data_IF_639975372584
#
_entry.id   IF_639975372584
#
_cell.length_a   1.000
_cell.length_b   1.000
_cell.length_c   1.000
_cell.angle_alpha   90.00
_cell.angle_beta   90.00
_cell.angle_gamma   90.00
#
_symmetry.space_group_name_H-M   'P 1'
#
loop_
_entity.id
_entity.type
_entity.pdbx_description
1 polymer ?
#
# COMPACT_ATOMS: atom_id res chain seq x y z
N UNK A 1 15.05 21.18 -1.33
CA UNK A 1 14.60 21.28 -2.58
C UNK A 1 15.78 20.37 -3.51
N UNK A 2 16.77 19.83 -2.38
CA UNK A 2 17.71 19.09 -3.21
C UNK A 2 18.06 17.72 -2.93
N UNK A 3 16.93 17.43 -1.70
CA UNK A 3 17.06 15.69 -1.28
C UNK A 3 16.66 14.86 -2.32
N UNK A 4 15.99 15.22 -3.51
CA UNK A 4 15.69 13.90 -4.39
C UNK A 4 16.53 13.72 -5.59
N UNK A 5 17.67 14.39 -5.73
CA UNK A 5 18.97 14.58 -7.21
C UNK A 5 19.49 13.93 -7.36
N UNK A 6 20.03 13.21 -5.78
CA UNK A 6 22.02 12.73 -5.15
C UNK A 6 21.73 11.44 -4.91
N UNK A 7 20.84 10.79 -4.34
CA UNK A 7 21.18 9.48 -3.76
C UNK A 7 19.80 8.52 -4.27
N UNK A 8 20.43 7.41 -4.44
CA UNK A 8 19.32 6.77 -4.86
C UNK A 8 18.72 5.46 -3.20
N UNK A 9 19.76 5.59 -2.15
CA UNK A 9 18.95 5.09 -1.28
C UNK A 9 18.14 5.67 -0.47
N UNK A 10 18.00 7.55 -0.20
CA UNK A 10 17.72 8.18 0.20
C UNK A 10 15.91 8.16 -0.23
N UNK A 11 16.16 7.75 -1.44
CA UNK A 11 14.24 8.01 -2.57
C UNK A 11 14.38 6.73 -1.82
N UNK A 12 14.76 5.45 -1.79
CA UNK A 12 14.13 4.41 -1.59
C UNK A 12 13.45 4.03 -0.06
N UNK A 13 14.06 4.61 0.98
CA UNK A 13 13.81 4.61 2.12
C UNK A 13 12.70 5.40 2.00
N UNK A 14 12.55 6.86 1.72
CA UNK A 14 11.38 7.79 1.62
C UNK A 14 10.35 6.85 1.45
N UNK A 15 10.42 6.27 -0.09
CA UNK A 15 8.98 5.55 -0.79
C UNK A 15 8.81 4.15 0.55
N UNK A 16 9.65 3.91 1.03
CA UNK A 16 9.38 2.61 1.76
C UNK A 16 8.81 2.84 3.06
N UNK A 17 9.31 4.03 3.59
CA UNK A 17 8.75 4.59 5.09
C UNK A 17 6.98 5.11 4.96
N UNK A 18 7.24 5.24 3.31
CA UNK A 18 5.87 6.19 3.08
C UNK A 18 4.92 5.18 2.82
N UNK A 19 5.43 4.13 2.00
CA UNK A 19 4.24 2.97 1.25
C UNK A 19 4.38 2.15 2.91
N UNK A 20 4.74 1.92 3.94
CA UNK A 20 4.70 1.43 5.28
C UNK A 20 3.31 1.99 6.08
N UNK A 21 3.44 3.60 6.00
CA UNK A 21 2.68 4.44 6.66
C UNK A 21 1.34 4.67 6.18
N UNK A 22 1.26 4.58 4.65
CA UNK A 22 -0.09 4.64 4.19
C UNK A 22 -0.65 3.39 4.46
N UNK A 23 0.44 2.32 3.88
CA UNK A 23 -0.77 0.75 4.11
C UNK A 23 -1.18 0.53 5.57
N UNK A 24 -0.80 1.47 6.68
CA UNK A 24 -0.99 1.45 8.31
C UNK A 24 -2.82 2.06 8.34
N UNK A 25 -2.36 3.38 7.36
CA UNK A 25 -3.67 4.01 6.95
C UNK A 25 -4.73 3.59 6.01
N UNK A 26 -4.33 2.67 5.40
CA UNK A 26 -5.39 1.96 4.20
C UNK A 26 -5.96 1.35 4.86
N UNK A 27 -5.24 0.33 5.97
CA UNK A 27 -5.52 -0.69 6.62
C UNK A 27 -6.59 -0.56 7.67
N UNK A 28 -6.28 0.38 8.59
CA UNK A 28 -7.41 1.27 9.00
C UNK A 28 -8.49 1.48 8.84
N UNK A 29 -7.94 2.52 8.16
CA UNK A 29 -9.34 3.28 7.24
C UNK A 29 -10.14 2.23 6.46
N UNK A 30 -9.72 1.01 6.14
CA UNK A 30 -10.59 -0.29 5.74
C UNK A 30 -11.38 -0.84 6.41
N UNK A 31 -10.97 -0.76 7.64
CA UNK A 31 -11.89 -1.11 8.80
C UNK A 31 -12.83 -0.23 9.12
N UNK A 32 -12.08 0.86 9.39
CA UNK A 32 -13.48 1.98 9.64
C UNK A 32 -14.80 1.85 8.49
N UNK A 33 -14.15 2.24 7.53
CA UNK A 33 -15.09 1.58 6.19
C UNK A 33 -16.01 0.81 6.18
N UNK A 34 -15.83 -0.64 6.88
CA UNK A 34 -16.52 -1.46 7.04
C UNK A 34 -16.92 -1.10 8.08
N UNK A 35 -17.23 -0.69 9.09
CA UNK A 35 -17.78 -0.71 10.08
C UNK A 35 -18.52 0.52 10.15
N UNK A 36 -18.67 1.55 9.73
CA UNK A 36 -19.34 2.47 9.72
C UNK A 36 -18.67 3.59 10.80
N UNK A 37 -17.64 2.91 10.66
CA UNK A 37 -16.44 4.33 12.01
C UNK A 37 -16.87 3.59 13.25
N UNK A 38 -17.60 2.86 13.45
CA UNK A 38 -17.50 1.62 14.60
C UNK A 38 -17.10 0.52 14.95
N UNK A 39 -16.01 0.01 14.92
CA UNK A 39 -14.96 -1.12 15.14
C UNK A 39 -14.99 -1.61 16.37
N UNK A 40 -15.68 -2.73 15.68
CA UNK A 40 -16.04 -3.94 17.34
C UNK A 40 -14.77 -4.42 17.68
N UNK A 41 -14.49 -3.87 19.31
CA UNK A 41 -13.14 -5.00 20.17
C UNK A 41 -12.80 -6.13 19.01
N UNK A 42 -13.44 -7.16 18.99
CA UNK A 42 -13.18 -8.26 18.52
C UNK A 42 -12.03 -8.04 16.95
N UNK A 43 -12.50 -7.31 16.58
CA UNK A 43 -11.71 -7.25 15.05
C UNK A 43 -10.64 -6.51 15.21
N UNK A 44 -10.35 -5.98 16.65
CA UNK A 44 -9.03 -5.16 16.50
C UNK A 44 -7.92 -5.40 17.45
N UNK A 45 -8.37 -7.42 18.08
CA UNK A 45 -7.34 -8.11 18.73
C UNK A 45 -6.39 -8.38 17.59
N UNK A 46 -6.36 -9.22 16.36
CA UNK A 46 -5.26 -9.38 15.92
C UNK A 46 -5.23 -8.11 14.19
N UNK A 47 -5.50 -7.13 15.04
CA UNK A 47 -4.82 -5.75 13.61
C UNK A 47 -3.49 -5.93 13.61
N UNK A 48 -2.88 -5.84 14.50
CA UNK A 48 -1.30 -5.77 14.84
C UNK A 48 -0.72 -6.72 13.90
N UNK A 49 -1.09 -8.21 13.90
CA UNK A 49 -0.84 -9.49 13.21
C UNK A 49 -1.21 -9.79 11.38
N UNK A 50 -2.39 -8.41 11.58
CA UNK A 50 -2.60 -8.50 10.09
C UNK A 50 -2.14 -7.71 9.75
N UNK A 51 -2.23 -6.22 9.99
CA UNK A 51 -1.43 -5.42 9.55
C UNK A 51 0.06 -5.42 9.43
N UNK A 52 0.75 -6.24 9.81
CA UNK A 52 2.12 -7.09 9.78
C UNK A 52 2.75 -7.93 8.58
N UNK A 53 1.17 -9.01 8.64
CA UNK A 53 1.76 -9.98 7.57
C UNK A 53 1.18 -9.12 5.73
N UNK A 54 -0.16 -8.26 5.84
CA UNK A 54 -0.35 -7.73 4.79
C UNK A 54 0.44 -6.80 4.37
N UNK A 55 1.11 -5.47 5.21
CA UNK A 55 2.04 -4.42 4.47
C UNK A 55 3.61 -5.37 4.47
N UNK A 56 3.78 -6.19 4.60
CA UNK A 56 5.23 -6.95 4.61
C UNK A 56 4.67 -7.57 2.88
N UNK A 57 3.76 -8.48 2.77
CA UNK A 57 3.54 -8.63 1.32
C UNK A 57 3.16 -8.03 0.10
N UNK A 58 2.90 -6.68 0.50
CA UNK A 58 2.60 -5.26 -0.24
C UNK A 58 4.05 -4.67 -0.57
N UNK A 59 4.98 -4.68 0.51
CA UNK A 59 6.29 -4.53 0.27
C UNK A 59 6.97 -5.25 -0.51
N UNK A 60 7.13 -6.18 -0.36
CA UNK A 60 7.56 -7.30 -0.58
C UNK A 60 7.41 -7.15 -2.65
N UNK A 61 5.91 -7.53 -2.69
CA UNK A 61 5.30 -7.22 -3.98
C UNK A 61 5.94 -6.11 -4.78
N UNK A 62 5.67 -4.53 -4.04
CA UNK A 62 6.31 -3.25 -4.56
C UNK A 62 7.66 -3.42 -4.68
N UNK A 63 8.61 -4.06 -4.06
CA UNK A 63 9.87 -4.78 -4.69
C UNK A 63 10.13 -5.62 -5.82
N UNK A 64 9.14 -7.09 -5.58
CA UNK A 64 8.96 -7.34 -7.28
C UNK A 64 8.81 -7.01 -8.07
N UNK A 65 8.15 -5.71 -8.12
CA UNK A 65 7.17 -5.18 -9.44
C UNK A 65 7.75 -4.02 -9.34
N UNK A 66 9.14 -3.92 -8.44
CA UNK A 66 10.03 -2.60 -9.42
C UNK A 66 9.67 -1.47 -9.25
N UNK A 67 8.75 -0.79 -7.99
CA UNK A 67 7.91 0.29 -7.85
C UNK A 67 9.04 1.30 -7.12
N UNK A 68 9.94 0.45 -6.75
CA UNK A 68 11.52 1.49 -6.08
C UNK A 68 12.12 1.45 -6.92
N UNK A 69 12.77 1.34 -8.06
CA UNK A 69 13.56 1.18 -9.28
C UNK A 69 13.23 2.57 -9.95
N UNK A 70 12.52 2.95 -10.13
CA UNK A 70 11.54 3.84 -11.02
C UNK A 70 12.11 5.25 -10.62
N UNK A 71 12.43 6.04 -12.05
CA UNK A 71 12.59 7.28 -11.71
C UNK A 71 11.48 8.27 -11.31
N UNK A 72 11.38 8.88 -10.37
CA UNK A 72 9.94 9.28 -10.38
C UNK A 72 9.80 10.10 -11.33
N UNK A 73 10.05 10.85 -12.00
CA UNK A 73 10.14 11.76 -12.55
C UNK A 73 9.36 11.33 -14.11
N UNK A 74 9.47 10.25 -14.11
CA UNK A 74 8.89 9.01 -15.21
C UNK A 74 7.89 8.34 -14.72
N UNK A 75 7.21 8.38 -13.64
CA UNK A 75 6.47 7.26 -13.34
C UNK A 75 5.20 7.71 -13.94
N UNK A 76 4.42 6.95 -14.91
CA UNK A 76 3.64 6.90 -15.75
C UNK A 76 2.49 5.81 -15.56
N UNK A 77 1.79 5.27 -17.11
CA UNK A 77 0.61 4.16 -16.96
C UNK A 77 0.98 2.75 -16.72
N UNK A 78 2.06 3.00 -17.56
CA UNK A 78 2.90 1.73 -17.16
C UNK A 78 3.43 0.99 -15.53
N UNK A 79 4.21 2.23 -14.86
CA UNK A 79 4.34 2.29 -13.27
C UNK A 79 3.33 1.76 -12.68
N UNK A 80 2.04 2.66 -12.86
CA UNK A 80 1.07 2.74 -12.28
C UNK A 80 0.42 1.11 -12.52
N UNK A 81 0.15 0.33 -13.26
CA UNK A 81 -0.11 -0.61 -13.71
C UNK A 81 1.06 -1.65 -12.96
N UNK A 82 2.06 -1.54 -12.43
CA UNK A 82 2.93 -2.21 -11.81
C UNK A 82 2.74 -2.56 -10.51
N UNK A 83 2.08 -1.07 -9.55
CA UNK A 83 1.53 -1.08 -8.81
C UNK A 83 0.31 -1.78 -8.34
N UNK A 84 -0.54 -1.84 -9.00
CA UNK A 84 -1.54 -2.47 -9.46
C UNK A 84 -1.44 -4.11 -9.36
N UNK A 85 -0.60 -4.47 -10.54
CA UNK A 85 -0.60 -6.14 -10.14
C UNK A 85 0.66 -6.64 -8.60
N UNK A 86 1.58 -5.22 -8.24
CA UNK A 86 1.70 -5.23 -6.81
C UNK A 86 0.68 -5.45 -5.37
N UNK A 87 -0.80 -4.74 -5.79
CA UNK A 87 -1.22 -5.44 -4.84
C UNK A 87 -2.21 -6.31 -5.40
N UNK A 88 -2.58 -6.56 -6.34
CA UNK A 88 -3.12 -8.10 -6.90
C UNK A 88 -2.39 -9.23 -6.33
N UNK A 89 -1.16 -9.26 -6.62
CA UNK A 89 -0.20 -10.16 -5.92
C UNK A 89 -0.13 -10.68 -4.74
N UNK A 90 -0.18 -9.10 -3.28
CA UNK A 90 -0.09 -9.13 -2.00
C UNK A 90 -1.22 -10.03 -1.85
N UNK A 91 -2.37 -9.36 -2.11
CA UNK A 91 -4.02 -8.96 -1.43
C UNK A 91 -4.24 -10.86 -1.82
N UNK A 92 -4.02 -11.18 -3.26
CA UNK A 92 -3.94 -12.66 -3.51
C UNK A 92 -3.19 -13.73 -2.78
N UNK A 93 -2.26 -13.84 -2.14
CA UNK A 93 -1.60 -14.52 -1.23
C UNK A 93 -1.73 -14.37 0.18
N UNK A 94 -2.64 -12.91 0.60
CA UNK A 94 -3.01 -12.87 1.79
C UNK A 94 -4.27 -13.56 2.50
N UNK A 95 -5.44 -13.41 0.83
CA UNK A 95 -6.36 -14.13 1.02
C UNK A 95 -6.52 -15.67 1.27
N UNK A 96 -5.14 -16.11 0.81
CA UNK A 96 -4.94 -17.58 0.71
C UNK A 96 -4.51 -18.07 2.09
N UNK A 97 -3.72 -17.08 2.29
CA UNK A 97 -3.21 -17.03 4.17
C UNK A 97 -4.32 -17.17 5.07
N UNK A 98 -5.27 -16.43 4.96
CA UNK A 98 -6.34 -16.34 5.89
C UNK A 98 -7.60 -17.08 5.58
N UNK A 99 -7.94 -17.77 4.45
CA UNK A 99 -8.23 -18.81 4.26
C UNK A 99 -7.94 -20.19 4.61
N UNK A 100 -7.01 -20.31 4.48
CA UNK A 100 -6.33 -21.36 4.49
C UNK A 100 -5.46 -21.62 6.57
N UNK A 101 -5.63 -20.33 7.28
CA UNK A 101 -5.30 -20.41 8.77
C UNK A 101 -6.62 -19.81 9.42
N UNK A 102 -8.17 -20.20 9.68
CA UNK A 102 -8.70 -19.54 9.62
C UNK A 102 -8.70 -19.30 11.37
N UNK A 103 -7.89 -20.31 12.20
CA UNK A 103 -8.09 -19.83 13.47
C UNK A 103 -7.13 -18.79 14.16
N UNK A 104 -6.55 -18.94 13.23
CA UNK A 104 -4.83 -17.58 13.58
C UNK A 104 -5.62 -16.29 13.78
N UNK A 105 -7.05 -16.04 12.63
CA UNK A 105 -6.85 -14.60 12.15
C UNK A 105 -8.44 -14.18 12.07
N UNK A 106 -9.27 -15.16 13.16
CA UNK A 106 -10.60 -15.22 13.58
C UNK A 106 -10.84 -14.14 14.19
N UNK A 107 -12.19 -13.13 14.47
CA UNK A 107 -12.73 -12.78 13.45
C UNK A 107 -12.34 -11.50 12.42
N UNK A 108 -11.72 -12.55 11.17
CA UNK A 108 -11.06 -11.03 10.50
C UNK A 108 -12.37 -10.55 9.41
N UNK A 109 -12.54 -9.48 9.11
CA UNK A 109 -13.68 -9.01 8.28
C UNK A 109 -13.18 -9.35 6.48
N UNK A 110 -13.81 -9.66 6.29
CA UNK A 110 -13.11 -10.81 4.70
C UNK A 110 -13.67 -9.24 3.24
N UNK A 111 -14.44 -8.18 3.73
CA UNK A 111 -14.44 -7.15 2.83
C UNK A 111 -13.76 -6.23 2.97
N UNK A 112 -13.01 -5.97 4.23
CA UNK A 112 -11.79 -5.55 4.47
C UNK A 112 -10.63 -5.95 3.07
N UNK A 113 -10.31 -6.63 2.39
CA UNK A 113 -9.16 -7.13 1.67
C UNK A 113 -9.49 -6.25 0.74
N UNK A 114 -10.68 -6.44 -0.01
CA UNK A 114 -11.48 -5.36 -1.18
C UNK A 114 -10.61 -3.75 -1.08
N UNK A 115 -12.04 -3.46 -0.03
CA UNK A 115 -11.70 -1.81 0.62
C UNK A 115 -10.44 -1.66 0.68
N UNK A 116 -9.59 -2.24 1.56
CA UNK A 116 -7.82 -1.52 1.99
C UNK A 116 -7.51 -2.08 0.61
N UNK A 117 -7.94 -3.14 -0.42
CA UNK A 117 -6.93 -2.67 -1.45
C UNK A 117 -7.39 -1.66 -2.90
N UNK A 118 -8.03 -1.47 -2.90
CA UNK A 118 -8.76 -0.20 -3.32
C UNK A 118 -7.86 1.10 -2.69
N UNK A 119 -7.83 1.27 -1.47
CA UNK A 119 -7.52 2.49 -1.43
C UNK A 119 -5.93 2.80 -1.22
N UNK A 120 -5.43 1.68 -0.95
CA UNK A 120 -4.13 1.08 -0.59
C UNK A 120 -3.34 1.74 -2.30
N UNK A 121 -4.04 0.97 -3.34
CA UNK A 121 -3.94 1.51 -4.70
C UNK A 121 -3.58 3.04 -4.81
N UNK A 122 -5.38 3.62 -3.88
CA UNK A 122 -4.81 5.19 -4.54
C UNK A 122 -3.80 5.71 -3.86
N UNK A 123 -3.99 5.56 -2.28
CA UNK A 123 -2.98 6.59 -1.86
C UNK A 123 -1.98 6.57 -2.06
N UNK A 124 -1.28 5.18 -2.50
CA UNK A 124 -0.04 5.24 -3.02
C UNK A 124 0.53 5.37 -4.71
N UNK A 125 -0.74 5.53 -5.12
CA UNK A 125 -0.66 5.81 -6.72
C UNK A 125 -0.62 7.39 -6.10
N UNK A 126 -1.37 8.19 -5.67
CA UNK A 126 -1.34 9.73 -5.45
C UNK A 126 0.00 10.30 -4.66
N UNK A 127 0.58 10.08 -3.92
CA UNK A 127 1.56 10.09 -3.51
C UNK A 127 3.10 9.66 -4.38
N UNK A 128 3.05 9.12 -5.45
CA UNK A 128 3.91 8.69 -6.80
C UNK A 128 3.18 10.05 -7.73
N UNK A 129 1.80 10.25 -8.23
CA UNK A 129 1.79 11.01 -9.28
C UNK A 129 1.95 12.65 -8.63
N UNK A 130 1.68 12.85 -7.36
CA UNK A 130 2.14 14.35 -7.26
C UNK A 130 3.04 15.34 -7.35
N UNK A 131 4.25 14.29 -7.86
CA UNK A 131 5.67 15.48 -8.56
C UNK A 131 5.67 15.67 -10.16
N UNK A 132 4.56 14.55 -10.30
CA UNK A 132 4.57 14.82 -12.23
C UNK A 132 3.69 16.56 -12.08
N UNK A 133 2.86 16.85 -11.77
CA UNK A 133 2.60 17.93 -11.45
C UNK A 133 3.00 19.14 -11.59
N UNK A 134 3.71 18.64 -10.08
CA UNK A 134 5.00 19.98 -9.68
C UNK A 134 5.79 19.82 -10.82
N UNK A 135 6.68 19.28 -11.66
CA UNK A 135 7.22 19.06 -12.90
C UNK A 135 6.68 19.94 -13.67
N UNK A 136 5.68 19.42 -13.99
CA UNK A 136 5.01 20.37 -15.82
C UNK A 136 4.54 21.72 -15.12
N UNK A 137 4.45 22.19 -14.51
CA UNK A 137 4.17 23.80 -14.13
C UNK A 137 5.31 24.80 -14.16
N UNK A 138 6.72 24.07 -13.91
CA UNK A 138 7.89 24.88 -13.84
C UNK A 138 8.32 25.28 -15.29
N UNK A 139 7.49 24.51 -16.44
CA UNK A 139 8.29 24.75 -17.73
C UNK A 139 7.02 25.25 -18.54
N UNK A 140 5.88 25.89 -18.16
CA UNK A 140 4.80 26.75 -19.13
C UNK A 140 4.98 28.38 -18.17
#
# INVERSE_FOLDING_TARGET
MYIFTTNNNTRVLFFFVADVFLSIISLYGAYLLRFNFSIPDPFLIYFTEIAAILISLKIIFLFIFRNYSIIWRFYGLNEAKNLVLAHLASYSIFTLIIFSLPALFSPFPRSVILIDMMLSVILLAELRFMKRLISDQTLQ
#
